data_IF_261321201322
#
_entry.id   IF_261321201322
#
_cell.length_a   1.000
_cell.length_b   1.000
_cell.length_c   1.000
_cell.angle_alpha   90.00
_cell.angle_beta   90.00
_cell.angle_gamma   90.00
#
_symmetry.space_group_name_H-M   'P 1'
#
loop_
_entity.id
_entity.type
_entity.pdbx_description
1 polymer ?
#
# COMPACT_ATOMS: atom_id res chain seq x y z
N UNK A 1 -8.60 24.23 3.45
CA UNK A 1 -8.93 23.67 3.32
C UNK A 1 -8.17 22.62 3.64
N UNK A 2 -7.87 20.82 3.69
CA UNK A 2 -7.23 19.76 3.63
C UNK A 2 -7.04 19.80 2.25
N UNK A 3 -6.21 19.14 1.80
CA UNK A 3 -5.79 18.92 0.22
C UNK A 3 -6.43 17.90 -0.37
N UNK A 4 -7.17 17.50 -1.76
CA UNK A 4 -8.15 16.27 -2.06
C UNK A 4 -7.30 15.17 -2.17
N UNK A 5 -6.61 15.29 -2.66
CA UNK A 5 -4.91 14.11 -2.77
C UNK A 5 -5.16 13.52 -1.46
N UNK A 6 -4.82 14.48 -0.14
CA UNK A 6 -5.04 13.73 0.96
C UNK A 6 -5.65 12.56 1.52
N UNK A 7 -7.16 13.72 1.92
CA UNK A 7 -8.32 13.12 1.54
C UNK A 7 -8.74 11.58 0.80
N UNK A 8 -8.28 11.90 -0.33
CA UNK A 8 -8.84 10.65 -1.04
C UNK A 8 -7.85 9.36 -0.60
N UNK A 9 -6.52 9.29 -0.55
CA UNK A 9 -5.73 8.53 -0.41
C UNK A 9 -6.41 7.98 1.29
N UNK A 10 -6.33 8.97 2.42
CA UNK A 10 -6.85 8.46 3.61
C UNK A 10 -8.37 7.94 3.53
N UNK A 11 -8.73 8.02 2.85
CA UNK A 11 -10.03 7.50 2.54
C UNK A 11 -10.00 6.32 1.95
N UNK A 12 -9.10 6.25 1.47
CA UNK A 12 -8.56 4.54 1.13
C UNK A 12 -7.60 3.93 1.69
N UNK A 13 -6.64 4.12 2.74
CA UNK A 13 -6.79 3.69 3.91
C UNK A 13 -7.90 3.05 4.21
N UNK A 14 -8.81 3.95 5.26
CA UNK A 14 -9.93 3.07 5.79
C UNK A 14 -10.62 2.43 5.07
N UNK A 15 -10.89 2.59 3.87
CA UNK A 15 -11.50 1.25 2.88
C UNK A 15 -10.81 -0.05 3.49
N UNK A 16 -9.23 -0.06 3.21
CA UNK A 16 -8.36 -0.86 3.18
C UNK A 16 -8.72 -1.64 4.50
N UNK A 17 -8.36 -1.04 5.62
CA UNK A 17 -8.39 -1.39 6.86
C UNK A 17 -9.99 -1.84 7.37
N UNK A 18 -10.66 -1.15 7.17
CA UNK A 18 -12.10 -2.27 7.13
C UNK A 18 -11.86 -3.62 6.08
N UNK A 19 -11.92 -3.67 5.08
CA UNK A 19 -11.43 -5.07 4.28
C UNK A 19 -10.42 -6.14 4.83
N UNK A 20 -9.42 -5.62 6.17
CA UNK A 20 -8.50 -6.88 6.87
C UNK A 20 -9.90 -6.65 7.49
N UNK A 21 -10.30 -5.91 8.94
CA UNK A 21 -10.94 -6.45 9.54
C UNK A 21 -12.16 -7.24 8.78
N UNK A 22 -12.91 -7.38 7.69
CA UNK A 22 -13.78 -8.14 7.39
C UNK A 22 -13.15 -9.35 7.23
N UNK A 23 -11.79 -9.13 6.14
CA UNK A 23 -10.94 -10.59 5.80
C UNK A 23 -10.86 -11.45 7.13
N UNK A 24 -10.66 -10.99 8.73
CA UNK A 24 -10.81 -12.02 9.98
C UNK A 24 -12.11 -12.17 10.73
N UNK A 25 -13.10 -11.46 10.30
CA UNK A 25 -14.11 -11.82 11.13
C UNK A 25 -15.02 -13.02 11.74
N UNK A 26 -13.97 -13.31 12.99
CA UNK A 26 -15.09 -14.10 13.77
C UNK A 26 -14.96 -15.80 13.63
N UNK A 27 -14.38 -15.91 12.21
CA UNK A 27 -14.62 -17.57 12.25
C UNK A 27 -13.44 -18.03 11.89
N UNK A 28 -12.80 -19.28 12.08
CA UNK A 28 -11.64 -19.99 11.79
C UNK A 28 -10.85 -19.78 10.14
N UNK A 29 -11.78 -19.26 9.38
CA UNK A 29 -11.78 -19.28 8.19
C UNK A 29 -11.80 -17.71 7.49
N UNK A 30 -10.41 -17.17 6.85
CA UNK A 30 -10.58 -16.24 6.43
C UNK A 30 -11.74 -16.31 5.24
N UNK A 31 -12.51 -14.80 4.98
CA UNK A 31 -12.97 -14.63 4.44
C UNK A 31 -12.01 -14.00 3.23
N UNK A 32 -12.13 -15.24 2.39
CA UNK A 32 -11.58 -14.26 0.71
C UNK A 32 -11.88 -13.78 -0.35
N UNK A 33 -13.57 -13.70 -0.13
CA UNK A 33 -13.78 -12.16 -0.92
C UNK A 33 -13.50 -11.12 -0.24
N UNK A 34 -13.56 -10.80 0.97
CA UNK A 34 -12.80 -9.79 1.85
C UNK A 34 -11.27 -9.47 1.29
N UNK A 35 -10.92 -10.17 0.83
CA UNK A 35 -9.40 -10.74 1.04
C UNK A 35 -8.99 -10.38 -0.47
N UNK A 36 -10.09 -11.45 -1.09
CA UNK A 36 -9.47 -10.55 -2.61
C UNK A 36 -9.69 -9.12 -2.89
N UNK A 37 -10.94 -8.65 -2.35
CA UNK A 37 -11.01 -7.11 -2.65
C UNK A 37 -9.89 -6.41 -1.74
N UNK A 38 -9.74 -6.50 -0.68
CA UNK A 38 -8.28 -6.16 0.12
C UNK A 38 -7.25 -6.20 -0.93
N UNK A 39 -6.50 -7.51 -1.65
CA UNK A 39 -5.37 -7.68 -2.02
C UNK A 39 -5.23 -6.64 -3.34
N UNK A 40 -6.32 -6.19 -4.17
CA UNK A 40 -6.96 -5.61 -5.43
C UNK A 40 -6.57 -3.79 -5.30
N UNK A 41 -7.67 -4.12 -4.13
CA UNK A 41 -7.21 -2.54 -3.35
C UNK A 41 -5.85 -2.16 -2.69
N UNK A 42 -5.20 -2.62 -2.32
CA UNK A 42 -3.63 -1.82 -1.77
C UNK A 42 -3.02 -2.27 -3.08
N UNK A 43 -2.81 -2.90 -4.03
CA UNK A 43 -2.25 -3.19 -5.43
C UNK A 43 -2.47 -1.69 -5.94
N UNK A 44 -3.96 -1.83 -6.24
CA UNK A 44 -3.92 -0.39 -6.63
C UNK A 44 -3.43 1.03 -5.95
N UNK A 45 -3.82 0.79 -4.86
CA UNK A 45 -3.41 2.16 -4.01
C UNK A 45 -2.17 2.06 -4.22
N UNK A 46 -0.80 1.60 -3.91
CA UNK A 46 0.71 1.06 -4.37
C UNK A 46 0.61 1.67 -5.76
N UNK A 47 0.13 1.34 -6.77
CA UNK A 47 0.70 1.76 -8.09
C UNK A 47 0.42 3.09 -8.14
N UNK A 48 -0.75 3.77 -7.56
CA UNK A 48 -1.07 5.40 -7.94
C UNK A 48 -0.05 6.29 -7.11
N UNK A 49 0.90 5.44 -5.62
CA UNK A 49 1.78 6.15 -5.47
C UNK A 49 3.12 6.27 -6.14
N UNK A 50 3.07 5.11 -6.43
CA UNK A 50 4.26 4.58 -7.21
C UNK A 50 4.44 5.37 -8.66
N UNK A 51 3.52 5.57 -9.28
CA UNK A 51 3.45 5.79 -10.62
C UNK A 51 3.31 7.16 -10.91
N UNK A 52 2.41 7.75 -9.79
CA UNK A 52 1.94 9.14 -9.99
C UNK A 52 2.92 10.28 -8.91
N UNK A 53 2.35 10.05 -7.37
CA UNK A 53 3.50 10.68 -6.33
C UNK A 53 5.06 10.48 -6.75
N UNK A 54 5.38 9.53 -6.25
CA UNK A 54 6.74 9.25 -6.18
C UNK A 54 7.55 9.19 -7.75
N UNK A 55 6.77 9.33 -8.90
CA UNK A 55 7.17 9.88 -10.03
C UNK A 55 7.57 11.70 -10.03
N UNK A 56 6.17 12.41 -9.76
CA UNK A 56 6.32 13.43 -9.11
C UNK A 56 7.85 14.41 -8.48
N UNK A 57 7.25 13.53 -6.93
CA UNK A 57 8.70 13.81 -6.64
C UNK A 57 9.97 13.67 -6.82
N UNK A 58 10.05 12.13 -7.25
CA UNK A 58 11.63 11.86 -8.68
C UNK A 58 12.06 12.86 -9.40
N UNK A 59 10.59 13.55 -10.28
CA UNK A 59 10.89 14.35 -11.08
C UNK A 59 11.64 16.05 -10.53
N UNK A 60 10.71 16.15 -9.60
CA UNK A 60 11.76 17.07 -8.55
C UNK A 60 12.98 17.30 -8.02
N UNK A 61 13.50 15.79 -7.71
CA UNK A 61 14.61 15.76 -7.12
C UNK A 61 14.69 15.73 -5.86
N UNK A 62 13.57 15.88 -5.16
CA UNK A 62 13.29 15.84 -3.48
C UNK A 62 13.09 14.15 -3.60
N UNK A 63 12.81 14.21 -2.27
CA UNK A 63 12.15 12.89 -1.04
C UNK A 63 12.96 10.95 -1.16
N UNK A 64 14.18 11.14 -1.68
CA UNK A 64 14.52 10.24 -2.33
C UNK A 64 14.70 9.51 -1.20
N UNK A 65 15.02 9.26 0.45
CA UNK A 65 15.24 8.42 1.14
C UNK A 65 13.62 7.64 1.42
N UNK A 66 12.73 9.20 1.55
CA UNK A 66 11.48 8.60 1.93
C UNK A 66 10.74 7.66 0.73
N UNK A 67 11.03 8.06 -0.14
CA UNK A 67 11.18 7.01 -1.62
C UNK A 67 11.33 5.79 -1.18
N UNK A 68 12.16 5.67 -1.40
CA UNK A 68 13.36 4.66 -0.99
C UNK A 68 12.66 3.67 0.14
N UNK A 69 12.57 4.10 0.46
CA UNK A 69 11.69 3.52 2.77
C UNK A 69 10.06 3.18 2.12
N UNK A 70 8.84 3.65 1.72
CA UNK A 70 7.67 3.96 0.63
C UNK A 70 8.16 2.22 -0.25
N UNK A 71 8.41 2.14 -1.15
CA UNK A 71 8.75 1.59 -2.00
C UNK A 71 9.61 -0.18 -0.97
N UNK A 72 9.74 -0.13 -0.23
CA UNK A 72 10.72 -1.22 0.41
C UNK A 72 9.56 -1.68 1.68
N UNK A 73 8.69 -0.50 2.18
CA UNK A 73 7.04 -1.27 2.96
C UNK A 73 5.81 -2.27 1.19
N UNK A 74 6.09 -1.28 0.15
CA UNK A 74 5.63 -1.99 -1.00
C UNK A 74 5.39 -3.29 -1.41
N UNK A 75 7.24 -3.39 -1.11
CA UNK A 75 7.23 -4.39 -1.65
C UNK A 75 7.31 -6.04 -0.78
N UNK A 76 7.51 -5.53 0.92
CA UNK A 76 7.23 -6.49 1.63
C UNK A 76 5.22 -6.66 1.68
N UNK A 77 4.56 -4.88 1.60
CA UNK A 77 3.09 -5.69 1.70
C UNK A 77 2.68 -6.25 0.17
N UNK A 78 3.22 -5.81 -1.03
CA UNK A 78 2.90 -6.82 -2.46
C UNK A 78 3.16 -8.26 -2.14
N UNK A 79 4.85 -8.69 -1.39
CA UNK A 79 5.09 -9.95 -1.35
C UNK A 79 4.17 -10.64 -0.41
N UNK A 80 3.72 -10.27 0.76
CA UNK A 80 2.71 -10.73 1.67
C UNK A 80 1.02 -11.09 0.88
N UNK A 81 0.69 -10.39 -0.24
CA UNK A 81 0.11 -11.02 -0.72
C UNK A 81 -0.23 -11.78 -2.13
N UNK A 82 1.12 -12.61 -1.78
CA UNK A 82 1.23 -13.69 -3.09
C UNK A 82 0.52 -14.91 -2.74
N UNK A 83 1.04 -15.04 -1.24
CA UNK A 83 0.09 -16.59 -0.82
C UNK A 83 -1.36 -16.63 -0.50
N UNK A 84 -1.83 -17.54 -0.83
CA UNK A 84 -3.22 -17.61 -0.54
C UNK A 84 -3.04 -17.29 1.19
N UNK A 85 -4.75 -16.47 1.41
CA UNK A 85 -4.86 -16.06 3.07
C UNK A 85 -4.42 -16.88 3.91
N UNK A 86 -3.66 -16.85 5.08
CA UNK A 86 -3.96 -16.97 6.11
C UNK A 86 -3.62 -15.91 7.25
N UNK A 87 -4.20 -16.50 8.59
CA UNK A 87 -4.46 -15.36 9.78
C UNK A 87 -3.20 -14.56 10.12
N UNK A 88 -2.05 -15.34 10.07
CA UNK A 88 -0.59 -14.67 10.53
C UNK A 88 -0.39 -14.08 9.26
N UNK A 89 -0.64 -14.07 7.91
CA UNK A 89 -0.17 -12.77 7.09
C UNK A 89 -1.03 -12.25 6.70
N UNK A 90 -2.39 -12.07 7.01
CA UNK A 90 -3.23 -10.87 7.32
C UNK A 90 -3.30 -10.13 8.52
N UNK A 91 -2.29 -10.91 9.58
CA UNK A 91 -2.29 -9.64 10.79
C UNK A 91 -0.91 -9.29 10.62
N UNK A 92 -0.02 -9.85 9.94
CA UNK A 92 1.31 -9.03 9.62
C UNK A 92 1.18 -7.66 8.70
N UNK A 93 0.33 -8.18 7.29
CA UNK A 93 -0.43 -6.99 6.66
C UNK A 93 -0.94 -6.06 6.98
N UNK A 94 -1.69 -6.48 7.83
CA UNK A 94 -2.37 -4.90 8.91
C UNK A 94 -1.53 -4.10 9.55
N UNK A 95 -0.37 -5.18 10.45
CA UNK A 95 0.78 -4.18 10.83
C UNK A 95 1.36 -3.19 10.37
N UNK A 96 1.87 -3.82 9.36
CA UNK A 96 2.50 -3.03 8.24
C UNK A 96 2.51 -1.96 7.40
N UNK A 97 0.89 -2.21 7.70
CA UNK A 97 0.13 -1.42 6.28
C UNK A 97 -0.41 0.00 7.59
N UNK A 98 -0.53 -0.32 9.32
CA UNK A 98 -0.52 0.58 10.07
C UNK A 98 0.18 1.46 10.42
N UNK A 99 1.88 0.95 10.29
CA UNK A 99 2.90 1.37 10.18
C UNK A 99 3.86 2.37 9.00
N UNK A 100 2.91 1.73 7.93
CA UNK A 100 3.26 2.68 6.31
C UNK A 100 2.08 4.02 6.42
N UNK A 101 1.19 3.92 6.58
CA UNK A 101 0.21 4.88 6.76
C UNK A 101 0.27 6.06 7.34
N UNK A 102 1.44 5.75 8.65
CA UNK A 102 1.62 6.98 9.38
C UNK A 102 3.00 7.73 8.62
N UNK A 103 3.52 6.99 8.03
CA UNK A 103 4.85 7.62 7.34
C UNK A 103 4.22 8.53 6.06
N UNK A 104 3.31 8.34 5.73
CA UNK A 104 2.74 8.96 4.06
C UNK A 104 1.94 9.89 5.04
N UNK A 105 1.13 9.80 5.90
CA UNK A 105 0.16 10.98 6.39
C UNK A 105 0.90 11.64 7.37
N UNK A 106 1.89 11.69 7.57
CA UNK A 106 2.47 12.58 8.13
C UNK A 106 2.27 14.10 7.91
N UNK A 107 2.70 15.31 8.52
CA UNK A 107 2.94 16.32 8.15
C UNK A 107 4.09 16.52 7.17
N UNK A 108 5.37 16.08 7.32
CA UNK A 108 6.50 15.99 6.50
C UNK A 108 6.34 14.53 5.71
N UNK A 109 4.96 13.82 5.47
CA UNK A 109 5.11 12.29 4.70
C UNK A 109 4.74 12.39 3.41
N UNK A 110 4.75 11.51 2.96
CA UNK A 110 4.75 11.52 1.35
C UNK A 110 3.61 12.01 0.64
N UNK A 111 2.40 12.39 1.18
CA UNK A 111 1.59 13.16 0.71
C UNK A 111 2.20 14.58 0.87
N UNK A 112 2.25 15.24 2.15
CA UNK A 112 2.56 16.70 1.84
C UNK A 112 3.99 16.95 1.08
N UNK A 113 4.68 16.17 0.99
CA UNK A 113 6.16 16.48 -0.02
C UNK A 113 5.45 16.56 -1.16
N UNK A 114 4.81 15.84 -2.04
CA UNK A 114 4.10 15.47 -2.88
C UNK A 114 3.44 16.98 -3.65
N UNK A 115 2.62 17.10 -2.46
CA UNK A 115 2.07 18.38 -2.39
C UNK A 115 2.83 19.75 -2.74
N UNK A 116 3.95 20.09 -2.31
CA UNK A 116 5.07 20.66 -2.13
C UNK A 116 5.43 20.88 -3.63
N UNK A 117 5.29 19.89 -4.88
CA UNK A 117 5.88 19.99 -5.98
C UNK A 117 5.06 19.72 -7.23
N UNK A 118 3.86 19.00 -6.70
CA UNK A 118 2.84 19.12 -7.84
C UNK A 118 1.09 19.76 -7.39
N UNK A 119 0.80 19.72 -8.28
CA UNK A 119 -0.53 20.39 -8.37
C UNK A 119 -1.31 19.44 -7.65
N UNK A 120 -2.60 19.46 -6.67
CA UNK A 120 -3.31 18.75 -5.81
C UNK A 120 -4.61 18.29 -7.40
N UNK A 121 -5.14 18.79 -7.96
CA UNK A 121 -6.11 18.89 -8.78
C UNK A 121 -5.51 17.68 -9.86
N UNK A 122 -4.30 18.37 -10.54
CA UNK A 122 -3.78 17.26 -11.38
C UNK A 122 -3.34 15.74 -11.09
N UNK A 123 -3.09 16.08 -9.71
CA UNK A 123 -2.59 14.65 -9.38
C UNK A 123 -3.79 13.56 -8.18
N UNK A 124 -4.47 13.94 -8.19
CA UNK A 124 -6.37 13.59 -8.48
C UNK A 124 -6.73 13.20 -9.51
N UNK A 125 -6.69 14.14 -10.84
CA UNK A 125 -6.84 13.52 -11.95
C UNK A 125 -6.44 12.37 -12.54
N UNK A 126 -4.56 12.40 -12.25
CA UNK A 126 -4.38 10.79 -12.44
C UNK A 126 -4.16 9.40 -12.08
N UNK A 127 -4.90 10.14 -10.06
CA UNK A 127 -4.96 9.34 -9.67
C UNK A 127 -6.36 8.30 -10.20
N UNK A 128 -7.66 9.46 -10.73
CA UNK A 128 -8.70 8.93 -10.73
C UNK A 128 -8.76 8.29 -12.16
N UNK A 129 -8.08 8.79 -13.49
CA UNK A 129 -7.25 8.06 -14.46
C UNK A 129 -6.66 7.32 -14.50
N UNK A 130 -6.09 6.43 -13.76
CA UNK A 130 -5.45 5.38 -14.25
C UNK A 130 -6.18 4.15 -13.79
N UNK A 131 -6.35 3.11 -14.97
CA UNK A 131 -6.63 1.66 -14.85
C UNK A 131 -6.51 1.14 -13.95
N UNK A 132 -7.36 0.41 -13.63
CA UNK A 132 -7.39 -0.63 -12.65
C UNK A 132 -6.49 -1.65 -12.71
N UNK A 133 -5.70 -2.00 -11.57
CA UNK A 133 -4.19 -3.31 -11.84
C UNK A 133 -4.60 -4.44 -11.96
N UNK A 134 -4.00 -5.19 -12.75
CA UNK A 134 -4.37 -6.27 -13.65
C UNK A 134 -3.68 -7.53 -11.43
N UNK A 135 -4.52 -8.22 -11.44
CA UNK A 135 -4.06 -9.16 -9.88
C UNK A 135 -3.92 -10.31 -10.11
N UNK A 136 -2.77 -11.27 -10.36
CA UNK A 136 -2.34 -12.31 -10.42
C UNK A 136 -3.09 -13.45 -9.05
N UNK A 137 -3.78 -14.58 -9.58
CA UNK A 137 -4.05 -15.27 -8.98
C UNK A 137 -3.09 -15.72 -7.57
N UNK A 138 -3.31 -16.03 -6.20
CA UNK A 138 -2.47 -16.66 -5.02
C UNK A 138 -1.56 -17.80 -6.19
N UNK A 139 -0.17 -17.75 -5.25
CA UNK A 139 0.52 -18.75 -5.53
C UNK A 139 1.18 -19.38 -3.65
N UNK A 140 1.65 -20.60 -3.96
CA UNK A 140 2.12 -20.93 -3.18
C UNK A 140 3.75 -21.97 -3.49
N UNK A 141 4.80 -21.56 -2.84
CA UNK A 141 5.86 -21.92 -2.84
C UNK A 141 7.01 -21.84 -1.72
N UNK A 142 8.09 -22.76 -1.45
CA UNK A 142 9.38 -22.39 -0.49
C UNK A 142 10.09 -21.08 -0.95
N UNK A 143 10.24 -20.41 -2.15
CA UNK A 143 10.78 -19.84 -2.40
C UNK A 143 10.14 -18.27 -2.40
N UNK A 144 8.38 -17.84 -2.39
CA UNK A 144 7.98 -16.95 -1.84
C UNK A 144 8.29 -17.35 -0.49
N UNK A 145 7.65 -18.08 0.54
CA UNK A 145 8.13 -17.67 1.93
C UNK A 145 9.27 -17.38 2.20
N UNK A 146 10.35 -18.06 1.52
CA UNK A 146 11.89 -17.28 2.06
C UNK A 146 11.87 -15.87 1.49
N UNK A 147 11.73 -15.40 0.64
CA UNK A 147 11.47 -13.78 0.00
C UNK A 147 10.46 -13.03 0.67
N UNK A 148 9.54 -13.66 1.82
CA UNK A 148 8.85 -12.97 2.63
C UNK A 148 9.50 -13.09 3.66
N UNK A 149 10.56 -13.95 4.28
CA UNK A 149 10.86 -13.68 5.01
C UNK A 149 12.16 -13.14 5.27
N UNK A 150 13.04 -13.20 3.81
CA UNK A 150 14.14 -12.17 3.89
C UNK A 150 13.66 -10.66 3.56
N UNK A 151 12.24 -9.83 3.73
CA UNK A 151 11.49 -8.83 3.56
C UNK A 151 11.51 -7.83 4.86
N UNK A 152 10.98 -9.43 5.74
CA UNK A 152 10.66 -9.04 6.67
C UNK A 152 11.91 -8.16 8.02
N UNK A 153 12.81 -9.88 7.72
CA UNK A 153 14.19 -9.10 8.28
C UNK A 153 14.96 -7.92 8.04
N UNK A 154 15.23 -7.55 6.64
CA UNK A 154 15.12 -6.37 5.79
C UNK A 154 14.57 -5.22 6.59
N UNK A 155 13.20 -5.76 6.88
CA UNK A 155 12.20 -3.93 7.65
C UNK A 155 12.69 -4.03 8.76
N UNK A 156 13.61 -4.64 9.47
CA UNK A 156 13.49 -4.72 10.94
C UNK A 156 14.61 -3.94 11.40
N UNK A 157 16.09 -3.77 10.28
CA UNK A 157 17.09 -3.34 10.42
C UNK A 157 17.01 -2.24 10.37
#
# INVERSE_FOLDING_TARGET
>A
MAAEVRKFLGADHARLDELLTQTLSGSSSVDYEAWQAFRHGLLQHIAWEETILMVALRKSGAAKELCDRIRADHALLAALLVPPPRAELVLTARRILAEHNKVEEAMDGLYAQCLEVADDDELLAQIRAMPKVSVSPPRSGPDIEAHITRLLRARQR
#
